data_IF_878171876128
#
_entry.id   IF_878171876128
#
_cell.length_a   1.000
_cell.length_b   1.000
_cell.length_c   1.000
_cell.angle_alpha   90.00
_cell.angle_beta   90.00
_cell.angle_gamma   90.00
#
_symmetry.space_group_name_H-M   'P 1'
#
loop_
_entity.id
_entity.type
_entity.pdbx_description
1 polymer ?
#
# COMPACT_ATOMS: atom_id res chain seq x y z
N UNK A 1 5.05 -18.94 25.57
CA UNK A 1 6.15 -18.65 25.24
C UNK A 1 7.08 -19.06 23.85
N UNK A 2 6.50 -19.70 22.89
CA UNK A 2 6.81 -20.33 21.65
C UNK A 2 6.11 -19.07 20.72
N UNK A 3 4.74 -18.81 20.75
CA UNK A 3 4.14 -17.98 19.62
C UNK A 3 5.55 -16.22 20.16
N UNK A 4 5.85 -15.76 21.35
CA UNK A 4 6.68 -14.56 21.15
C UNK A 4 7.98 -15.02 20.43
N UNK A 5 8.44 -15.82 20.17
CA UNK A 5 9.95 -16.16 19.60
C UNK A 5 9.49 -16.45 17.98
N UNK A 6 8.66 -16.75 17.95
CA UNK A 6 7.90 -16.80 16.48
C UNK A 6 7.48 -15.41 15.84
N UNK A 7 6.81 -14.21 16.51
CA UNK A 7 6.54 -12.96 16.60
C UNK A 7 7.78 -11.94 16.44
N UNK A 8 8.87 -12.25 17.21
CA UNK A 8 10.28 -12.12 17.20
C UNK A 8 10.86 -11.92 15.83
N UNK A 9 11.10 -13.47 15.35
CA UNK A 9 11.09 -14.10 14.17
C UNK A 9 10.70 -13.03 12.78
N UNK A 10 9.42 -12.98 12.33
CA UNK A 10 8.82 -12.06 11.60
C UNK A 10 9.03 -11.12 11.54
N UNK A 11 9.62 -10.00 12.84
CA UNK A 11 9.35 -8.87 13.09
C UNK A 11 11.25 -8.50 12.67
N UNK A 12 11.96 -9.56 12.94
CA UNK A 12 13.71 -9.21 12.66
C UNK A 12 13.56 -9.58 10.96
N UNK A 13 13.05 -10.39 9.97
CA UNK A 13 13.14 -10.94 9.36
C UNK A 13 12.76 -9.27 8.33
N UNK A 14 12.11 -8.59 8.58
CA UNK A 14 12.12 -7.24 8.09
C UNK A 14 13.35 -6.18 8.15
N UNK A 15 14.13 -6.56 8.99
CA UNK A 15 15.31 -6.02 8.78
C UNK A 15 16.71 -6.54 8.12
N UNK A 16 16.93 -6.63 6.84
CA UNK A 16 18.40 -7.22 5.93
C UNK A 16 19.44 -6.92 6.66
N UNK A 17 19.24 -6.10 7.72
CA UNK A 17 20.59 -5.59 8.47
C UNK A 17 21.32 -6.08 9.69
N UNK A 18 20.53 -7.72 9.99
CA UNK A 18 20.66 -7.86 11.17
C UNK A 18 21.41 -9.53 10.40
N UNK A 19 22.43 -9.56 10.97
CA UNK A 19 23.15 -10.64 10.80
C UNK A 19 22.45 -12.03 11.90
N UNK A 20 21.41 -12.98 11.23
CA UNK A 20 21.11 -14.08 11.75
C UNK A 20 21.63 -15.54 12.00
N UNK A 21 23.30 -15.19 11.87
CA UNK A 21 24.01 -16.28 11.83
C UNK A 21 25.10 -15.71 13.76
N UNK A 22 24.75 -14.49 13.63
CA UNK A 22 24.88 -13.61 14.99
C UNK A 22 24.52 -14.38 15.89
N UNK A 23 24.91 -14.63 17.37
CA UNK A 23 24.31 -14.62 18.67
C UNK A 23 23.90 -13.19 19.10
N UNK A 24 22.44 -12.48 19.48
CA UNK A 24 21.48 -13.78 19.86
C UNK A 24 20.73 -14.60 19.16
N UNK A 25 20.87 -14.08 17.54
CA UNK A 25 19.56 -14.32 16.62
C UNK A 25 19.66 -15.50 16.46
N UNK A 26 20.80 -15.93 16.25
CA UNK A 26 20.99 -17.37 16.09
C UNK A 26 20.55 -18.82 16.46
N UNK A 27 20.23 -18.61 17.95
CA UNK A 27 19.49 -19.45 19.12
C UNK A 27 17.98 -18.74 19.17
N UNK A 28 17.08 -17.72 18.78
CA UNK A 28 15.81 -17.96 17.82
C UNK A 28 15.74 -18.13 16.57
N UNK A 29 16.71 -18.32 15.78
CA UNK A 29 16.80 -19.38 14.79
C UNK A 29 16.35 -20.82 14.95
N UNK A 30 17.40 -21.16 15.65
CA UNK A 30 17.46 -22.62 16.32
C UNK A 30 15.73 -22.82 17.36
N UNK A 31 15.69 -22.04 16.99
CA UNK A 31 14.54 -22.85 18.19
C UNK A 31 12.93 -22.87 17.01
N UNK A 32 13.19 -21.61 16.33
CA UNK A 32 11.92 -21.65 15.27
C UNK A 32 12.18 -22.61 13.81
N UNK A 33 13.24 -23.11 13.86
CA UNK A 33 13.65 -24.13 12.96
C UNK A 33 12.37 -25.31 12.74
N UNK A 34 12.13 -25.73 14.08
CA UNK A 34 11.73 -27.15 13.63
C UNK A 34 10.20 -26.91 13.55
N UNK A 35 9.57 -25.98 14.03
CA UNK A 35 8.25 -25.49 13.48
C UNK A 35 8.52 -24.54 12.06
N UNK A 36 9.28 -24.48 11.64
CA UNK A 36 9.64 -24.26 9.87
C UNK A 36 9.53 -25.15 9.26
N UNK A 37 10.49 -26.05 9.42
CA UNK A 37 10.52 -27.51 9.20
C UNK A 37 9.06 -28.05 8.96
N UNK A 38 8.18 -27.76 9.66
CA UNK A 38 6.79 -28.52 9.18
C UNK A 38 6.40 -27.86 8.28
N UNK A 39 6.67 -26.36 7.87
CA UNK A 39 5.72 -25.37 7.39
C UNK A 39 6.48 -25.39 5.78
N UNK A 40 7.58 -26.15 5.49
CA UNK A 40 8.46 -25.82 4.56
C UNK A 40 8.02 -27.39 3.85
N UNK A 41 7.46 -28.04 4.09
CA UNK A 41 6.65 -29.08 3.04
C UNK A 41 5.73 -28.28 2.70
N UNK A 42 5.55 -27.29 2.93
CA UNK A 42 3.98 -26.32 2.15
C UNK A 42 4.44 -25.01 1.77
N UNK A 43 5.17 -24.29 2.31
CA UNK A 43 5.69 -22.75 1.66
C UNK A 43 7.22 -22.86 1.02
N UNK A 44 7.30 -22.53 -0.38
CA UNK A 44 8.35 -22.45 -0.73
C UNK A 44 9.27 -21.42 0.29
N UNK A 45 11.12 -21.86 0.35
CA UNK A 45 11.56 -20.74 0.70
C UNK A 45 11.78 -19.27 0.72
N UNK A 46 11.39 -18.98 -0.39
CA UNK A 46 11.33 -17.37 -0.94
C UNK A 46 9.88 -16.84 -0.26
N UNK A 47 9.73 -17.19 0.66
CA UNK A 47 8.68 -16.29 1.33
C UNK A 47 9.13 -15.96 3.09
N UNK A 48 10.08 -16.34 2.88
CA UNK A 48 11.00 -15.87 4.42
C UNK A 48 11.76 -14.63 4.75
N UNK A 49 11.57 -13.80 3.27
CA UNK A 49 12.40 -12.54 3.17
C UNK A 49 11.75 -11.44 2.82
N UNK A 50 10.09 -11.65 2.36
CA UNK A 50 9.44 -10.43 1.58
C UNK A 50 8.16 -10.31 1.84
N UNK A 51 8.36 -9.09 2.60
CA UNK A 51 7.10 -8.04 2.89
C UNK A 51 6.60 -7.26 1.68
N UNK A 52 5.16 -8.12 1.64
CA UNK A 52 4.39 -7.57 0.67
C UNK A 52 3.55 -6.12 1.24
N UNK A 53 4.16 -5.71 2.62
CA UNK A 53 3.29 -4.46 3.07
C UNK A 53 3.33 -3.45 1.91
N UNK A 54 4.47 -3.31 1.98
CA UNK A 54 4.55 -1.82 0.81
C UNK A 54 3.98 -2.00 -0.52
N UNK A 55 3.77 -3.73 -0.87
CA UNK A 55 3.17 -3.31 -2.59
C UNK A 55 1.75 -3.49 -2.06
N UNK A 56 1.27 -3.95 -0.89
CA UNK A 56 -0.21 -3.19 -0.80
C UNK A 56 -0.65 -2.52 -0.22
N UNK A 57 0.50 -1.65 0.55
CA UNK A 57 -0.21 -0.18 0.23
C UNK A 57 0.20 0.95 -0.70
N UNK A 58 0.85 0.55 -1.51
CA UNK A 58 1.19 1.18 -2.76
C UNK A 58 -0.34 1.15 -3.97
N UNK A 59 -0.83 -0.38 -4.11
CA UNK A 59 -2.35 -0.84 -4.24
C UNK A 59 -3.64 0.27 -4.22
N UNK A 60 -3.81 0.07 -2.47
CA UNK A 60 -4.41 0.68 -1.98
C UNK A 60 -3.86 2.23 -2.42
N UNK A 61 -3.01 2.67 -2.17
CA UNK A 61 -2.69 4.07 -2.36
C UNK A 61 -3.04 4.73 -3.92
N UNK A 62 -2.78 3.37 -4.77
CA UNK A 62 -3.32 4.41 -6.00
C UNK A 62 -5.14 4.06 -6.14
N UNK A 63 -5.60 2.94 -5.73
CA UNK A 63 -7.27 2.93 -5.60
C UNK A 63 -7.77 4.28 -5.21
N UNK A 64 -7.21 4.54 -3.74
CA UNK A 64 -7.77 5.81 -3.41
C UNK A 64 -7.30 7.42 -4.17
N UNK A 65 -6.38 7.00 -4.89
CA UNK A 65 -6.04 8.25 -5.75
C UNK A 65 -6.85 8.63 -6.64
N UNK A 66 -7.26 7.22 -7.64
CA UNK A 66 -7.96 7.43 -8.82
C UNK A 66 -9.67 6.97 -8.37
N UNK A 67 -10.05 6.70 -7.14
CA UNK A 67 -11.41 7.09 -6.17
C UNK A 67 -11.83 8.46 -6.10
N UNK A 68 -10.61 9.31 -5.61
CA UNK A 68 -10.49 10.47 -5.92
C UNK A 68 -10.81 11.85 -6.96
N UNK A 69 -10.50 11.05 -7.62
CA UNK A 69 -10.20 11.74 -9.19
C UNK A 69 -11.69 12.14 -9.66
N UNK A 70 -12.69 11.69 -10.27
CA UNK A 70 -14.10 12.19 -10.01
C UNK A 70 -14.79 13.54 -9.75
N UNK A 71 -13.90 13.60 -8.58
CA UNK A 71 -15.01 14.95 -8.13
C UNK A 71 -13.92 16.06 -8.37
N UNK A 72 -12.96 15.87 -8.41
CA UNK A 72 -12.30 17.56 -8.92
C UNK A 72 -12.07 17.86 -10.62
N UNK A 73 -12.31 16.59 -10.72
CA UNK A 73 -12.69 17.22 -12.85
C UNK A 73 -13.95 17.76 -12.88
N UNK A 74 -14.87 17.13 -12.18
CA UNK A 74 -16.62 17.13 -12.75
C UNK A 74 -16.95 18.87 -12.31
N UNK A 75 -15.88 19.41 -11.02
CA UNK A 75 -16.08 20.88 -10.21
C UNK A 75 -15.88 21.84 -11.24
N UNK A 76 -14.51 21.98 -11.99
CA UNK A 76 -13.82 22.33 -13.19
C UNK A 76 -14.19 22.78 -14.62
N UNK A 77 -15.44 21.47 -14.65
CA UNK A 77 -15.91 21.15 -16.04
C UNK A 77 -17.18 22.30 -15.77
N UNK A 78 -18.22 22.26 -14.58
CA UNK A 78 -19.32 23.10 -14.18
C UNK A 78 -19.39 24.25 -14.65
N UNK A 79 -17.87 25.32 -14.72
CA UNK A 79 -17.70 26.29 -15.15
C UNK A 79 -17.09 27.09 -15.99
N UNK A 80 -16.74 25.99 -16.89
CA UNK A 80 -16.40 26.13 -18.11
C UNK A 80 -17.59 26.63 -19.19
N UNK A 81 -18.81 26.02 -18.64
CA UNK A 81 -19.97 26.02 -19.34
C UNK A 81 -20.60 28.04 -18.72
N UNK A 82 -20.29 28.40 -17.88
CA UNK A 82 -20.61 29.86 -17.55
C UNK A 82 -19.44 30.68 -18.87
N UNK A 83 -19.19 30.32 -19.44
CA UNK A 83 -19.27 31.24 -20.97
C UNK A 83 -20.16 31.51 -21.25
N UNK A 84 -20.50 32.67 -21.23
CA UNK A 84 -21.58 33.35 -21.92
C UNK A 84 -21.62 33.30 -22.92
N UNK A 85 -22.74 32.69 -23.84
CA UNK A 85 -22.88 32.52 -24.90
C UNK A 85 -23.36 33.97 -25.75
N UNK A 86 -22.38 33.94 -26.81
CA UNK A 86 -22.68 35.50 -28.00
C UNK A 86 -24.41 35.87 -27.31
N UNK A 87 -25.18 34.70 -27.73
CA UNK A 87 -26.74 34.73 -27.66
C UNK A 87 -27.42 35.46 -26.24
N UNK A 88 -26.10 35.17 -25.21
CA UNK A 88 -26.83 35.74 -23.70
C UNK A 88 -26.54 37.52 -23.87
N UNK A 89 -25.30 37.82 -24.29
CA UNK A 89 -24.94 39.25 -24.06
C UNK A 89 -25.87 39.84 -25.51
N UNK A 90 -26.17 39.00 -26.35
CA UNK A 90 -27.44 39.76 -27.54
C UNK A 90 -28.45 40.05 -26.94
N UNK A 91 -29.12 39.26 -25.74
CA UNK A 91 -30.32 39.26 -25.35
C UNK A 91 -30.88 40.87 -24.19
N UNK A 92 -29.18 41.20 -23.61
CA UNK A 92 -29.25 41.87 -22.97
C UNK A 92 -29.23 43.68 -23.72
N UNK A 93 -28.73 43.60 -24.25
CA UNK A 93 -28.70 44.91 -25.59
C UNK A 93 -29.72 45.67 -26.18
N UNK A 94 -30.51 44.44 -26.46
CA UNK A 94 -32.12 44.64 -27.25
C UNK A 94 -33.40 45.38 -26.59
N UNK A 95 -32.56 45.14 -25.07
CA UNK A 95 -33.55 45.43 -23.96
C UNK A 95 -34.29 47.04 -23.39
N UNK A 96 -33.47 48.30 -24.52
CA UNK A 96 -33.88 49.50 -24.54
C UNK A 96 -33.53 50.27 -26.19
#
# INVERSE_FOLDING_TARGET
MYLFCLFMRVLLSWFPSIDWNSQPWAFLRLITEPYLQIYRGILPPLFGQLDFTPLFGFLILQDVVELMSPVYTLGHAKDTSMFWTTTDIMCYFDGH
#
